data_IF_936485717926
#
_entry.id   IF_936485717926
#
_cell.length_a   1.000
_cell.length_b   1.000
_cell.length_c   1.000
_cell.angle_alpha   90.00
_cell.angle_beta   90.00
_cell.angle_gamma   90.00
#
_symmetry.space_group_name_H-M   'P 1'
#
loop_
_entity.id
_entity.type
_entity.pdbx_description
1 polymer ?
#
# COMPACT_ATOMS: atom_id res chain seq x y z
N UNK A 1 -29.47 16.65 1.29
CA UNK A 1 -29.21 15.98 0.33
C UNK A 1 -28.08 15.13 0.84
N UNK A 2 -27.98 14.15 1.05
CA UNK A 2 -26.58 13.30 1.64
C UNK A 2 -26.67 11.86 0.74
N UNK A 3 -25.18 11.43 0.35
CA UNK A 3 -24.98 10.16 -0.24
C UNK A 3 -23.99 9.56 0.79
N UNK A 4 -24.62 8.28 1.05
CA UNK A 4 -23.44 7.70 1.64
C UNK A 4 -22.46 6.77 0.53
N UNK A 5 -21.21 6.04 0.84
CA UNK A 5 -20.47 5.30 0.29
C UNK A 5 -20.75 4.34 1.21
N UNK A 6 -21.31 2.68 1.47
CA UNK A 6 -21.14 1.81 2.68
C UNK A 6 -20.49 0.38 1.90
N UNK A 7 -19.82 -0.27 2.60
CA UNK A 7 -18.87 -1.44 1.39
C UNK A 7 -18.76 -2.56 2.52
N UNK A 8 -19.23 -3.28 2.52
CA UNK A 8 -18.89 -4.96 2.97
C UNK A 8 -17.25 -5.01 3.43
N UNK A 9 -17.21 -5.95 4.87
CA UNK A 9 -15.84 -6.54 5.52
C UNK A 9 -15.99 -7.77 4.95
N UNK A 10 -14.98 -8.73 5.46
CA UNK A 10 -14.81 -9.83 4.88
C UNK A 10 -16.16 -10.86 5.82
N UNK A 11 -16.11 -10.50 6.32
CA UNK A 11 -17.26 -11.02 7.42
C UNK A 11 -18.47 -10.52 7.18
N UNK A 12 -18.96 -9.80 6.01
CA UNK A 12 -20.30 -9.33 5.65
C UNK A 12 -21.01 -8.18 6.75
N UNK A 13 -20.08 -7.59 7.52
CA UNK A 13 -20.31 -6.48 8.00
C UNK A 13 -20.59 -4.86 7.48
N UNK A 14 -21.85 -4.43 7.52
CA UNK A 14 -21.47 -3.06 6.63
C UNK A 14 -20.57 -1.72 6.99
N UNK A 15 -20.19 -1.12 6.81
CA UNK A 15 -19.28 -0.03 6.95
C UNK A 15 -19.43 0.80 5.81
N UNK A 16 -19.88 2.57 6.97
CA UNK A 16 -20.15 3.51 6.22
C UNK A 16 -18.35 4.04 6.26
N UNK A 17 -17.92 4.17 5.09
CA UNK A 17 -16.73 4.71 4.72
C UNK A 17 -16.91 6.41 4.04
N UNK A 18 -17.42 6.46 3.20
CA UNK A 18 -17.60 7.70 2.05
C UNK A 18 -18.63 8.13 2.34
N UNK A 19 -18.99 9.66 2.22
CA UNK A 19 -20.43 10.88 2.27
C UNK A 19 -19.69 11.94 1.85
N UNK A 20 -20.59 12.23 1.24
CA UNK A 20 -20.81 13.60 0.05
C UNK A 20 -22.50 14.71 1.10
N UNK A 21 -22.23 15.32 1.47
CA UNK A 21 -24.07 16.03 2.25
C UNK A 21 -23.20 17.39 1.51
N UNK A 22 -24.93 17.80 0.74
CA UNK A 22 -25.09 19.25 0.72
C UNK A 22 -25.59 20.17 2.44
N UNK A 23 -24.91 21.22 2.72
CA UNK A 23 -25.46 21.71 3.50
C UNK A 23 -25.89 23.26 2.91
N UNK A 24 -27.23 23.62 3.63
CA UNK A 24 -27.67 24.65 3.48
C UNK A 24 -27.80 25.79 4.36
N UNK A 25 -27.29 24.82 5.96
CA UNK A 25 -27.46 25.59 7.03
C UNK A 25 -26.26 26.37 7.42
N UNK A 26 -25.48 25.96 7.33
CA UNK A 26 -24.08 26.42 8.13
C UNK A 26 -23.28 28.00 7.03
N UNK A 27 -24.24 27.63 5.94
CA UNK A 27 -23.81 28.98 4.98
C UNK A 27 -25.10 30.29 5.44
N UNK A 28 -26.00 29.67 6.08
CA UNK A 28 -27.17 30.90 6.20
C UNK A 28 -26.40 31.95 7.57
N UNK A 29 -27.53 33.33 7.35
CA UNK A 29 -27.74 34.33 8.20
C UNK A 29 -27.28 33.48 9.55
N UNK A 30 -28.15 32.82 10.38
CA UNK A 30 -27.79 32.41 11.23
C UNK A 30 -26.91 32.05 12.07
N UNK A 31 -25.99 31.40 10.84
CA UNK A 31 -24.79 30.27 10.71
C UNK A 31 -23.13 31.36 10.60
N UNK A 32 -22.75 31.09 9.81
CA UNK A 32 -21.50 31.67 9.05
C UNK A 32 -22.31 33.06 8.10
N UNK A 33 -22.99 33.41 8.19
CA UNK A 33 -23.34 34.44 7.39
C UNK A 33 -22.97 34.46 5.81
N UNK A 34 -22.55 33.44 5.02
CA UNK A 34 -21.44 33.56 4.02
C UNK A 34 -22.42 34.05 2.78
N UNK A 35 -21.56 34.76 1.94
CA UNK A 35 -22.15 35.34 0.48
C UNK A 35 -21.11 35.43 -0.73
N UNK A 36 -22.23 35.35 -2.03
CA UNK A 36 -21.39 35.72 -2.83
C UNK A 36 -21.97 36.81 -3.79
N UNK A 37 -21.65 37.08 -4.59
CA UNK A 37 -21.83 38.11 -5.77
C UNK A 37 -21.76 36.81 -7.06
N UNK A 38 -23.72 36.88 -7.47
CA UNK A 38 -23.78 36.66 -8.44
C UNK A 38 -23.86 37.07 -9.93
N UNK A 39 -23.87 37.01 -11.10
CA UNK A 39 -24.12 37.24 -12.62
C UNK A 39 -25.02 38.19 -12.22
N UNK A 40 -25.92 38.27 -11.53
CA UNK A 40 -27.26 39.09 -11.45
C UNK A 40 -26.70 40.94 -10.64
N UNK A 41 -25.14 40.71 -10.14
CA UNK A 41 -24.82 41.41 -9.18
C UNK A 41 -25.28 41.59 -7.81
N UNK A 42 -26.12 40.47 -7.75
CA UNK A 42 -26.93 40.47 -6.81
C UNK A 42 -26.21 39.49 -5.10
N UNK A 43 -26.51 39.26 -4.02
CA UNK A 43 -26.16 38.39 -3.06
C UNK A 43 -26.63 37.45 -3.08
N UNK A 44 -26.04 36.25 -2.84
CA UNK A 44 -26.70 34.90 -3.07
C UNK A 44 -25.82 34.16 -1.55
N UNK A 45 -26.63 33.11 -1.27
CA UNK A 45 -26.30 32.35 -0.07
C UNK A 45 -25.24 31.16 -1.10
N UNK A 46 -24.33 31.01 -0.41
CA UNK A 46 -23.55 29.73 -0.99
C UNK A 46 -24.45 28.11 -0.63
N UNK A 47 -24.04 27.04 -1.34
CA UNK A 47 -24.39 26.11 -0.63
C UNK A 47 -22.91 25.29 -0.62
N UNK A 48 -22.68 24.74 0.91
CA UNK A 48 -21.57 23.92 1.44
C UNK A 48 -21.60 22.54 0.51
N UNK A 49 -20.62 21.91 0.44
CA UNK A 49 -20.37 20.37 0.15
C UNK A 49 -19.68 20.19 1.07
N UNK A 50 -20.03 18.90 1.98
CA UNK A 50 -19.21 18.55 2.71
C UNK A 50 -18.73 17.07 2.10
N UNK A 51 -17.51 17.05 2.05
CA UNK A 51 -17.02 15.62 1.67
C UNK A 51 -15.80 14.75 2.70
N UNK A 52 -16.16 13.34 2.98
CA UNK A 52 -15.49 12.86 3.48
C UNK A 52 -15.17 11.31 2.87
N UNK A 53 -14.33 11.42 2.01
CA UNK A 53 -13.85 10.25 0.95
C UNK A 53 -13.37 8.88 1.98
N UNK A 54 -13.02 8.86 2.75
CA UNK A 54 -12.82 7.73 3.53
C UNK A 54 -13.64 7.57 5.05
N UNK A 55 -14.36 8.55 5.17
CA UNK A 55 -15.01 8.83 6.61
C UNK A 55 -13.42 8.91 7.53
N UNK A 56 -13.80 8.02 8.52
CA UNK A 56 -13.05 8.05 10.06
C UNK A 56 -11.72 6.97 8.91
N UNK A 57 -10.70 7.62 9.22
CA UNK A 57 -9.28 7.13 9.22
C UNK A 57 -8.74 5.60 9.86
N UNK A 58 -9.58 5.49 11.24
CA UNK A 58 -9.16 4.60 11.57
C UNK A 58 -9.84 3.26 11.02
N UNK A 59 -11.47 3.56 11.44
CA UNK A 59 -12.23 2.46 10.25
C UNK A 59 -11.49 1.77 9.06
N UNK A 60 -11.28 3.10 8.03
CA UNK A 60 -10.73 2.88 6.68
C UNK A 60 -9.67 2.15 6.90
N UNK A 61 -8.45 2.31 7.84
CA UNK A 61 -7.46 1.44 7.63
C UNK A 61 -7.56 0.16 8.31
N UNK A 62 -8.64 -0.23 9.25
CA UNK A 62 -8.95 -1.16 9.92
C UNK A 62 -9.77 -2.28 8.58
N UNK A 63 -10.12 -2.06 7.93
CA UNK A 63 -11.23 -2.44 7.20
C UNK A 63 -10.16 -2.77 6.03
N UNK A 64 -9.05 -2.26 5.61
CA UNK A 64 -8.11 -2.30 4.39
C UNK A 64 -7.06 -3.53 5.15
N UNK A 65 -6.92 -3.23 6.40
CA UNK A 65 -5.84 -4.25 7.50
C UNK A 65 -6.53 -5.51 7.00
N UNK A 66 -8.06 -5.52 7.35
CA UNK A 66 -8.66 -7.07 6.93
C UNK A 66 -9.12 -7.29 5.95
N UNK A 67 -9.07 -6.71 4.86
CA UNK A 67 -9.29 -6.91 3.43
C UNK A 67 -8.13 -7.65 2.87
N UNK A 68 -6.58 -7.13 3.07
CA UNK A 68 -5.58 -7.57 2.58
C UNK A 68 -5.01 -8.81 3.77
N UNK A 69 -5.35 -9.16 5.21
CA UNK A 69 -5.16 -9.64 6.04
C UNK A 69 -3.64 -9.26 6.45
N UNK A 70 -3.59 -7.86 6.33
CA UNK A 70 -1.75 -7.70 6.31
C UNK A 70 -0.90 -7.11 5.21
N UNK A 71 -1.21 -8.66 4.08
CA UNK A 71 -0.41 -8.24 3.15
C UNK A 71 -0.36 -7.49 2.02
N UNK A 72 -0.55 -6.03 2.16
CA UNK A 72 -0.66 -5.08 1.51
C UNK A 72 -0.06 -5.14 -0.05
N UNK A 73 -0.42 -5.11 -1.48
CA UNK A 73 0.28 -4.71 -2.81
C UNK A 73 1.45 -3.71 -2.37
N UNK A 74 2.03 -3.99 -3.25
CA UNK A 74 3.63 -3.11 -2.79
C UNK A 74 3.11 -1.12 -2.70
N UNK A 75 2.31 -0.28 -3.73
CA UNK A 75 2.03 1.01 -3.24
C UNK A 75 1.51 1.11 -2.29
N UNK A 76 0.54 0.27 -1.27
CA UNK A 76 -0.05 0.35 -0.26
C UNK A 76 1.12 -0.02 0.79
N UNK A 77 2.25 -0.85 1.15
CA UNK A 77 2.76 -1.45 2.16
C UNK A 77 3.47 -0.11 2.73
N UNK A 78 3.40 -0.01 3.90
CA UNK A 78 4.34 0.77 4.48
C UNK A 78 6.01 0.62 4.62
N UNK A 79 6.63 -0.79 4.38
CA UNK A 79 7.74 -1.09 4.17
C UNK A 79 7.42 -1.52 2.63
N UNK A 80 8.18 -1.06 1.59
CA UNK A 80 7.94 -1.73 0.21
C UNK A 80 8.89 -2.47 0.06
N UNK A 81 9.91 -2.56 0.37
CA UNK A 81 11.51 -2.96 0.27
C UNK A 81 12.27 -3.02 1.16
N UNK A 82 12.50 -4.64 1.73
CA UNK A 82 13.60 -4.50 2.66
C UNK A 82 15.60 -5.16 2.21
N UNK A 83 16.08 -4.08 2.40
CA UNK A 83 17.48 -5.08 2.03
C UNK A 83 17.84 -5.80 2.86
N UNK A 84 18.78 -6.83 2.82
CA UNK A 84 19.27 -7.64 3.31
C UNK A 84 20.56 -8.09 3.47
N UNK A 85 21.64 -7.42 3.47
CA UNK A 85 23.00 -7.83 3.56
C UNK A 85 23.68 -9.11 4.04
N UNK A 86 24.08 -10.10 3.42
CA UNK A 86 24.42 -11.42 3.55
C UNK A 86 25.40 -11.24 5.08
N UNK A 87 26.00 -10.34 4.87
CA UNK A 87 27.02 -9.93 6.19
C UNK A 87 27.14 -8.25 6.27
N UNK A 88 28.14 -8.07 7.35
CA UNK A 88 28.69 -7.01 7.75
C UNK A 88 29.32 -5.90 6.95
N UNK A 89 30.10 -6.92 5.80
CA UNK A 89 31.10 -6.19 5.10
C UNK A 89 30.14 -6.30 3.46
N UNK A 90 29.06 -6.93 3.42
CA UNK A 90 27.92 -5.97 2.59
C UNK A 90 26.73 -4.33 3.13
N UNK A 91 27.15 -4.05 4.17
CA UNK A 91 26.52 -2.83 4.71
C UNK A 91 26.58 -1.78 3.80
N UNK A 92 27.82 -1.48 3.55
CA UNK A 92 28.26 -0.24 2.77
C UNK A 92 27.37 -0.43 1.14
N UNK A 93 27.39 -1.66 0.54
CA UNK A 93 26.57 -1.90 -0.68
C UNK A 93 25.20 -1.55 -0.11
N UNK A 94 24.98 -2.51 1.09
CA UNK A 94 23.56 -2.36 1.32
C UNK A 94 22.76 -0.95 1.41
N UNK A 95 23.20 -0.26 1.74
CA UNK A 95 23.24 1.31 2.24
C UNK A 95 23.04 2.00 0.78
N UNK A 96 23.94 1.85 -0.49
CA UNK A 96 23.98 2.01 -2.07
C UNK A 96 22.53 1.68 -2.29
N UNK A 97 22.25 0.33 -2.03
CA UNK A 97 21.25 -0.12 -2.42
C UNK A 97 19.38 0.53 -2.16
N UNK A 98 19.92 1.10 -1.06
CA UNK A 98 19.10 1.14 -0.48
C UNK A 98 18.48 2.80 -0.97
N UNK A 99 19.36 3.28 -0.68
CA UNK A 99 19.51 5.09 -1.55
C UNK A 99 19.07 4.89 -2.78
N UNK A 100 19.32 3.94 -3.78
CA UNK A 100 18.67 3.70 -4.91
C UNK A 100 17.22 3.37 -5.36
N UNK A 101 16.54 2.61 -3.94
CA UNK A 101 15.19 2.44 -4.14
C UNK A 101 14.30 3.90 -3.36
N UNK A 102 15.34 4.48 -2.16
CA UNK A 102 14.64 5.78 -2.43
C UNK A 102 14.21 6.85 -2.97
N UNK A 103 15.72 7.09 -3.76
CA UNK A 103 15.70 7.79 -4.98
C UNK A 103 14.16 7.94 -6.20
N UNK A 104 14.28 6.18 -6.17
CA UNK A 104 13.21 5.81 -7.25
C UNK A 104 11.66 6.20 -6.21
N UNK A 105 11.80 6.73 -5.17
CA UNK A 105 10.38 7.30 -4.17
C UNK A 105 9.75 5.91 -3.80
N UNK A 106 10.42 4.80 -3.23
CA UNK A 106 10.16 3.34 -2.64
C UNK A 106 10.26 4.02 -1.11
N UNK A 107 9.65 3.38 -0.12
CA UNK A 107 9.54 3.52 1.02
C UNK A 107 10.75 2.05 1.57
N UNK A 108 11.81 2.53 1.99
CA UNK A 108 12.94 1.06 2.04
C UNK A 108 13.40 1.18 3.51
N UNK A 109 12.90 -0.37 3.78
CA UNK A 109 14.03 -0.40 5.05
C UNK A 109 15.59 -1.56 4.90
N UNK A 110 16.23 -1.27 5.98
CA UNK A 110 17.63 -2.02 5.35
C UNK A 110 17.34 -2.81 7.07
N UNK A 111 18.11 -4.17 7.44
CA UNK A 111 18.14 -5.14 8.54
C UNK A 111 19.48 -4.97 8.85
N UNK A 112 20.30 -4.56 9.73
CA UNK A 112 21.50 -4.71 9.88
C UNK A 112 21.89 -5.50 11.15
N UNK A 113 20.94 -6.52 11.36
CA UNK A 113 21.21 -6.59 12.71
C UNK A 113 22.11 -8.03 12.53
N UNK A 114 22.60 -8.61 13.40
CA UNK A 114 24.20 -9.28 13.12
C UNK A 114 23.18 -10.51 13.14
N UNK A 115 22.53 -11.22 12.20
CA UNK A 115 21.58 -12.56 12.23
C UNK A 115 22.19 -13.17 10.91
N UNK A 116 21.63 -14.35 10.88
CA UNK A 116 21.97 -15.19 9.63
C UNK A 116 20.82 -14.96 8.65
N UNK A 117 21.57 -14.81 7.23
CA UNK A 117 20.52 -14.29 6.35
C UNK A 117 19.27 -14.42 5.86
N UNK A 118 19.10 -16.37 6.28
CA UNK A 118 17.78 -17.49 6.58
C UNK A 118 17.01 -16.82 7.86
N UNK A 119 17.28 -15.82 8.95
CA UNK A 119 17.02 -15.79 9.92
C UNK A 119 16.00 -14.24 9.51
N UNK A 120 17.13 -13.26 8.89
CA UNK A 120 16.48 -12.27 8.19
C UNK A 120 15.35 -11.99 7.24
N UNK A 121 15.12 -13.22 6.26
CA UNK A 121 14.28 -13.45 4.91
C UNK A 121 12.85 -13.95 5.88
N UNK A 122 13.81 -14.92 7.02
CA UNK A 122 12.15 -15.22 7.61
C UNK A 122 11.45 -13.82 8.80
N UNK A 123 11.94 -13.43 9.41
CA UNK A 123 11.85 -12.28 9.95
C UNK A 123 11.30 -11.07 8.94
N UNK A 124 11.37 -10.52 8.14
CA UNK A 124 10.74 -10.11 6.62
C UNK A 124 9.69 -10.67 5.87
N UNK A 125 9.74 -11.93 5.96
CA UNK A 125 8.07 -13.11 5.37
C UNK A 125 6.87 -12.71 6.30
N UNK A 126 7.66 -12.32 8.04
CA UNK A 126 6.48 -12.67 8.29
C UNK A 126 6.18 -11.27 9.19
N UNK A 127 6.83 -10.11 8.55
CA UNK A 127 6.13 -8.81 8.67
C UNK A 127 5.49 -8.59 7.84
N UNK A 128 5.50 -9.78 6.41
CA UNK A 128 4.56 -9.45 4.92
C UNK A 128 5.55 -8.46 4.21
N UNK A 129 6.32 -7.82 4.05
CA UNK A 129 7.21 -7.07 3.21
C UNK A 129 7.30 -7.31 1.90
N UNK A 130 6.42 -6.92 1.00
CA UNK A 130 6.64 -7.06 -0.03
C UNK A 130 7.95 -7.49 -1.25
N UNK A 131 8.59 -6.97 -0.89
CA UNK A 131 10.20 -7.31 -1.64
C UNK A 131 10.90 -7.18 -0.76
N UNK A 132 12.07 -8.21 -1.12
CA UNK A 132 13.30 -8.58 -0.46
C UNK A 132 14.73 -8.18 -0.96
N UNK A 133 15.42 -7.62 -0.85
CA UNK A 133 16.59 -7.78 -1.36
C UNK A 133 17.90 -7.60 -0.24
N UNK A 134 18.24 -9.20 -1.53
CA UNK A 134 19.46 -9.57 -1.03
C UNK A 134 20.71 -8.55 -1.60
N UNK A 135 22.03 -8.45 -0.85
CA UNK A 135 23.35 -7.90 -1.39
C UNK A 135 24.39 -8.79 -1.09
N UNK A 136 25.27 -9.19 -1.28
CA UNK A 136 26.48 -9.97 -0.65
C UNK A 136 27.52 -8.99 -1.71
N UNK A 137 29.00 -9.59 -1.16
CA UNK A 137 30.04 -9.17 -1.81
C UNK A 137 29.89 -9.75 -3.38
N UNK A 138 29.45 -10.33 -3.75
CA UNK A 138 29.33 -10.94 -5.37
C UNK A 138 28.46 -10.15 -5.71
N UNK A 139 27.40 -9.73 -5.53
CA UNK A 139 26.81 -8.86 -5.71
C UNK A 139 27.07 -7.68 -6.19
N UNK A 140 27.87 -6.74 -4.88
CA UNK A 140 28.42 -5.62 -4.66
C UNK A 140 30.14 -5.42 -6.23
N UNK A 141 30.65 -6.50 -6.42
CA UNK A 141 31.08 -6.59 -7.60
C UNK A 141 30.80 -6.47 -9.00
N UNK A 142 29.71 -7.12 -8.81
CA UNK A 142 28.82 -7.42 -10.08
C UNK A 142 28.06 -6.06 -10.16
N UNK A 143 27.58 -5.33 -9.43
CA UNK A 143 26.61 -4.23 -9.75
C UNK A 143 25.06 -4.61 -9.53
N UNK A 144 25.07 -5.99 -9.08
CA UNK A 144 23.70 -6.75 -8.94
C UNK A 144 23.16 -7.04 -7.59
N UNK A 145 21.88 -6.98 -7.61
CA UNK A 145 20.96 -7.59 -5.90
C UNK A 145 20.34 -9.21 -6.85
N UNK A 146 19.94 -9.97 -5.35
CA UNK A 146 19.13 -10.89 -5.74
C UNK A 146 17.76 -10.49 -5.24
N UNK A 147 16.10 -10.28 -6.48
CA UNK A 147 15.15 -10.08 -6.04
C UNK A 147 14.49 -11.33 -5.28
N UNK A 148 14.21 -10.77 -4.28
CA UNK A 148 13.12 -11.66 -3.37
C UNK A 148 11.71 -10.88 -3.58
N UNK A 149 10.64 -11.88 -3.83
CA UNK A 149 9.06 -11.38 -4.05
C UNK A 149 8.22 -12.25 -2.98
N UNK A 150 7.36 -11.50 -2.36
CA UNK A 150 6.73 -12.14 -1.60
C UNK A 150 5.61 -13.03 -1.60
N UNK A 151 5.00 -13.31 -3.35
CA UNK A 151 4.31 -14.04 -3.60
C UNK A 151 5.54 -14.80 -5.04
N UNK A 152 5.64 -14.46 -5.62
CA UNK A 152 6.44 -15.19 -6.75
C UNK A 152 7.84 -16.17 -6.53
N UNK A 153 8.29 -15.27 -4.57
CA UNK A 153 9.68 -15.92 -4.30
C UNK A 153 10.94 -15.43 -5.20
N UNK A 154 12.25 -16.24 -4.75
CA UNK A 154 12.68 -15.63 -4.99
C UNK A 154 13.11 -15.51 -7.29
N UNK A 155 13.10 -14.08 -7.13
CA UNK A 155 13.08 -14.12 -8.41
C UNK A 155 14.72 -14.05 -8.98
N UNK A 156 15.98 -14.46 -8.67
CA UNK A 156 17.41 -14.05 -9.07
C UNK A 156 18.40 -13.05 -8.92
N UNK A 157 19.31 -13.12 -9.69
CA UNK A 157 20.00 -11.85 -9.17
C UNK A 157 19.69 -11.48 -10.46
N UNK A 158 19.52 -10.01 -10.66
CA UNK A 158 19.77 -9.08 -11.57
C UNK A 158 20.36 -7.42 -11.27
N UNK A 159 20.37 -6.80 -12.14
CA UNK A 159 20.98 -5.54 -11.84
C UNK A 159 20.39 -4.85 -10.86
N UNK A 160 21.15 -3.65 -10.44
CA UNK A 160 20.16 -2.84 -9.35
C UNK A 160 19.11 -1.85 -10.19
N UNK A 161 19.74 -1.64 -11.27
CA UNK A 161 18.64 -0.79 -12.03
C UNK A 161 17.53 -1.38 -12.53
N UNK A 162 17.77 -2.67 -12.76
CA UNK A 162 16.45 -3.03 -12.95
C UNK A 162 15.71 -3.19 -12.13
N UNK A 163 15.86 -3.98 -10.71
CA UNK A 163 15.07 -4.01 -9.85
C UNK A 163 14.92 -3.09 -9.11
N UNK A 164 15.00 -2.09 -9.29
CA UNK A 164 14.55 -0.58 -9.03
C UNK A 164 13.44 -0.13 -10.15
N UNK A 165 13.76 -0.50 -11.54
CA UNK A 165 12.76 -0.27 -12.43
C UNK A 165 12.02 -1.01 -11.83
N UNK A 166 11.69 -2.41 -11.94
CA UNK A 166 10.36 -2.46 -11.56
C UNK A 166 9.32 -2.91 -10.88
N UNK A 167 9.88 -2.33 -9.45
CA UNK A 167 9.53 -2.08 -8.24
C UNK A 167 8.89 -1.05 -8.76
N UNK A 168 9.69 0.26 -9.39
CA UNK A 168 8.74 1.32 -9.44
C UNK A 168 7.62 1.50 -10.20
N UNK A 169 7.70 0.81 -11.12
CA UNK A 169 6.74 0.12 -12.41
C UNK A 169 5.49 -0.35 -11.63
N UNK A 170 5.59 -1.03 -11.19
CA UNK A 170 4.66 -2.22 -10.03
C UNK A 170 3.97 -1.12 -9.28
N UNK A 171 4.87 0.15 -8.26
CA UNK A 171 4.32 1.02 -7.19
C UNK A 171 3.63 1.83 -8.23
N UNK A 172 4.51 2.51 -9.32
CA UNK A 172 3.40 3.57 -10.42
C UNK A 172 2.00 3.18 -10.72
N UNK A 173 2.28 1.93 -11.40
CA UNK A 173 0.90 0.97 -11.96
C UNK A 173 0.02 0.81 -10.87
N UNK A 174 0.14 1.04 -9.63
CA UNK A 174 -0.51 0.42 -8.33
C UNK A 174 -1.56 -0.71 -8.17
N UNK A 175 0.04 -1.76 -8.99
CA UNK A 175 -0.90 -3.32 -9.49
C UNK A 175 -1.10 -3.96 -8.08
N UNK A 176 -2.26 -4.71 -8.08
CA UNK A 176 -2.87 -5.53 -7.06
C UNK A 176 -2.71 -6.80 -7.50
N UNK A 177 -1.12 -7.80 -6.62
CA UNK A 177 -1.14 -9.15 -6.83
C UNK A 177 -2.22 -9.87 -5.77
N UNK A 178 -2.37 -11.61 -5.94
CA UNK A 178 -2.94 -12.06 -5.22
C UNK A 178 -2.51 -13.11 -5.52
N UNK A 179 -2.54 -13.77 -3.81
CA UNK A 179 -1.54 -15.01 -3.94
C UNK A 179 -2.73 -16.25 -4.93
N UNK A 180 -2.67 -16.84 -5.71
CA UNK A 180 -3.80 -17.82 -5.98
C UNK A 180 -3.68 -19.10 -4.84
N UNK A 181 -5.22 -19.09 -4.58
CA UNK A 181 -5.82 -19.73 -3.30
C UNK A 181 -5.21 -21.08 -3.76
N UNK A 182 -4.52 -21.80 -2.96
CA UNK A 182 -4.17 -23.30 -2.60
C UNK A 182 -5.39 -23.85 -3.16
N UNK A 183 -5.16 -24.74 -4.18
CA UNK A 183 -6.64 -26.02 -4.75
C UNK A 183 -6.27 -26.45 -3.21
N UNK A 184 -7.57 -26.24 -2.26
CA UNK A 184 -7.84 -27.27 -1.19
C UNK A 184 -8.15 -28.31 -1.81
N UNK A 185 -7.31 -29.02 -1.44
CA UNK A 185 -7.59 -30.86 -0.91
C UNK A 185 -8.80 -31.14 -0.08
N UNK A 186 -10.22 -31.08 -0.63
CA UNK A 186 -11.15 -31.65 0.19
C UNK A 186 -11.70 -30.90 1.00
N UNK A 187 -13.21 -30.33 0.64
CA UNK A 187 -14.38 -30.06 1.64
C UNK A 187 -15.18 -28.83 1.46
N UNK A 188 -16.24 -29.23 0.62
CA UNK A 188 -17.37 -28.31 0.98
C UNK A 188 -17.29 -27.12 0.09
N UNK A 189 -18.33 -27.19 -0.94
CA UNK A 189 -18.43 -26.02 -1.80
C UNK A 189 -19.11 -24.84 -0.78
N UNK A 190 -18.78 -23.65 -0.58
CA UNK A 190 -19.47 -22.48 -0.30
C UNK A 190 -19.49 -22.05 -1.70
N UNK A 191 -20.86 -21.85 -2.39
CA UNK A 191 -21.06 -21.16 -3.23
C UNK A 191 -21.33 -19.55 -2.88
N UNK A 192 -19.80 -18.46 -2.85
CA UNK A 192 -20.03 -17.51 -2.96
C UNK A 192 -19.41 -17.04 -3.88
N UNK A 193 -20.50 -16.86 -5.18
CA UNK A 193 -19.73 -16.00 -6.69
C UNK A 193 -19.07 -14.38 -6.21
N UNK A 194 -17.75 -14.12 -6.31
CA UNK A 194 -16.77 -13.09 -5.96
C UNK A 194 -16.88 -12.85 -7.29
N UNK A 195 -18.08 -12.94 -8.45
CA UNK A 195 -17.51 -12.23 -9.93
C UNK A 195 -17.22 -10.20 -9.50
N UNK A 196 -15.93 -9.99 -10.33
CA UNK A 196 -15.76 -8.81 -10.90
C UNK A 196 -15.33 -7.73 -10.16
N UNK A 197 -14.47 -7.37 -8.88
CA UNK A 197 -13.72 -6.57 -9.14
C UNK A 197 -12.16 -6.04 -8.85
#
# INVERSE_FOLDING_TARGET
>A
PKIDFVINDSLGREWQLGTVQLDYNLPSAERFDLEYIGSDSGRHKPVMIHRAPLGSMERFIGVLIEHFAGAFPLWLSPEQVRVLPVSEKSEAYAKKVEAAFRAAGLRVGVDLDAEKLGAKIRKAQLELIPAMVVCGPRDEAAGTVSLRDRLDGDLGAMSLEEAVQRLSDENKERIVRHKPKPLGIGGTKSSVAADDY
#
